data_IF_748630602666
#
_entry.id   IF_748630602666
#
_cell.length_a   1.000
_cell.length_b   1.000
_cell.length_c   1.000
_cell.angle_alpha   90.00
_cell.angle_beta   90.00
_cell.angle_gamma   90.00
#
_symmetry.space_group_name_H-M   'P 1'
#
loop_
_entity.id
_entity.type
_entity.pdbx_description
1 polymer ?
#
# COMPACT_ATOMS: atom_id res chain seq x y z
N UNK A 1 10.74 -17.43 17.52
CA UNK A 1 11.36 -15.91 17.10
C UNK A 1 11.11 -15.69 15.86
N UNK A 2 11.31 -16.65 14.93
CA UNK A 2 10.99 -16.60 13.22
C UNK A 2 9.81 -15.95 13.27
N UNK A 3 8.76 -16.00 13.49
CA UNK A 3 7.19 -15.76 13.47
C UNK A 3 7.18 -14.49 13.74
N UNK A 4 7.84 -13.59 14.89
CA UNK A 4 7.85 -12.36 15.01
C UNK A 4 8.40 -10.97 13.98
N UNK A 5 9.75 -11.82 13.44
CA UNK A 5 10.64 -11.39 12.67
C UNK A 5 9.67 -11.36 10.85
N UNK A 6 9.34 -12.44 10.86
CA UNK A 6 8.32 -12.59 9.35
C UNK A 6 6.85 -11.49 9.56
N UNK A 7 6.54 -11.38 10.55
CA UNK A 7 5.75 -10.46 10.84
C UNK A 7 5.88 -8.68 10.41
N UNK A 8 6.95 -8.82 11.14
CA UNK A 8 7.61 -6.98 11.47
C UNK A 8 8.65 -7.07 9.95
N UNK A 9 9.31 -8.02 8.86
CA UNK A 9 9.16 -7.82 7.65
C UNK A 9 7.99 -7.70 7.05
N UNK A 10 6.93 -8.48 6.94
CA UNK A 10 6.02 -8.23 6.10
C UNK A 10 5.46 -7.01 6.09
N UNK A 11 4.94 -6.65 7.64
CA UNK A 11 4.71 -5.45 7.11
C UNK A 11 5.28 -3.79 6.60
N UNK A 12 6.25 -4.22 7.03
CA UNK A 12 7.68 -3.12 6.15
C UNK A 12 7.58 -3.68 4.83
N UNK A 13 7.55 -4.49 4.43
CA UNK A 13 7.50 -5.24 3.36
C UNK A 13 5.87 -4.36 2.11
N UNK A 14 4.69 -4.08 2.76
CA UNK A 14 3.60 -3.68 2.38
C UNK A 14 3.76 -2.52 2.74
N UNK A 15 4.67 -1.93 3.72
CA UNK A 15 4.55 -0.29 3.50
C UNK A 15 5.55 0.30 2.27
N UNK A 16 6.73 -0.64 2.06
CA UNK A 16 7.66 -0.35 0.90
C UNK A 16 6.77 -0.12 -0.48
N UNK A 17 6.00 -1.47 -0.52
CA UNK A 17 5.42 -1.78 -1.74
C UNK A 17 4.28 -0.80 -2.15
N UNK A 18 3.66 -0.45 -1.27
CA UNK A 18 2.11 0.48 -1.77
C UNK A 18 3.09 1.85 -1.29
N UNK A 19 3.85 2.14 -0.91
CA UNK A 19 4.62 3.60 -1.01
C UNK A 19 5.18 3.39 -2.69
N UNK A 20 6.12 2.52 -3.18
CA UNK A 20 6.82 2.47 -4.23
C UNK A 20 5.53 2.42 -5.21
N UNK A 21 4.71 1.38 -5.19
CA UNK A 21 3.46 1.18 -6.59
C UNK A 21 2.91 2.45 -6.49
N UNK A 22 2.50 3.62 -5.19
CA UNK A 22 1.85 4.80 -5.03
C UNK A 22 2.22 5.80 -5.54
N UNK A 23 3.86 6.12 -5.59
CA UNK A 23 4.39 7.02 -5.82
C UNK A 23 4.49 6.61 -7.21
N UNK A 24 4.45 5.35 -7.95
CA UNK A 24 4.63 5.45 -9.85
C UNK A 24 2.74 5.63 -10.58
N UNK A 25 2.22 5.61 -9.52
CA UNK A 25 0.51 5.66 -9.84
C UNK A 25 0.59 7.56 -9.66
N UNK A 26 0.89 7.92 -8.64
CA UNK A 26 0.94 9.43 -8.40
C UNK A 26 1.93 10.29 -9.78
N UNK A 27 2.97 9.54 -10.08
CA UNK A 27 3.95 10.44 -10.99
C UNK A 27 3.15 10.18 -12.65
N UNK A 28 2.36 9.32 -12.60
CA UNK A 28 1.51 9.04 -13.89
C UNK A 28 0.32 9.94 -13.69
N UNK A 29 -0.49 10.19 -12.82
CA UNK A 29 -1.32 11.53 -12.67
C UNK A 29 -1.17 12.84 -12.63
N UNK A 30 0.12 12.84 -12.11
CA UNK A 30 0.62 14.60 -12.06
C UNK A 30 1.39 15.26 -12.04
N UNK A 31 2.61 14.62 -12.81
CA UNK A 31 3.96 14.68 -13.02
C UNK A 31 4.07 15.78 -13.26
N UNK A 32 3.42 16.20 -14.12
CA UNK A 32 3.11 17.75 -15.17
C UNK A 32 3.21 19.12 -13.80
N UNK A 33 2.81 18.57 -13.06
CA UNK A 33 2.97 19.74 -12.16
C UNK A 33 3.33 19.98 -10.90
N UNK A 34 4.70 18.61 -10.83
CA UNK A 34 5.93 18.81 -10.02
C UNK A 34 7.07 19.00 -10.96
N UNK A 35 7.39 20.24 -9.99
CA UNK A 35 8.31 20.63 -10.69
C UNK A 35 9.79 20.62 -9.66
N UNK A 36 9.80 21.75 -8.73
CA UNK A 36 10.95 21.58 -7.87
C UNK A 36 11.03 19.86 -6.85
N UNK A 37 9.80 19.85 -6.33
CA UNK A 37 9.97 18.34 -6.05
C UNK A 37 9.66 16.96 -6.94
N UNK A 38 9.89 17.00 -8.12
CA UNK A 38 9.60 16.00 -8.99
C UNK A 38 10.61 15.01 -8.51
N UNK A 39 12.15 15.08 -8.48
CA UNK A 39 13.38 14.69 -8.62
C UNK A 39 13.00 13.90 -7.07
N UNK A 40 12.78 14.43 -5.96
CA UNK A 40 12.99 13.98 -4.69
C UNK A 40 11.96 12.66 -4.86
N UNK A 41 10.66 13.22 -5.30
CA UNK A 41 9.65 11.91 -5.22
C UNK A 41 10.20 10.96 -5.93
N UNK A 42 10.36 10.76 -7.26
CA UNK A 42 10.82 9.99 -8.12
C UNK A 42 11.96 8.92 -7.16
N UNK A 43 13.30 9.65 -6.61
CA UNK A 43 14.46 9.12 -5.93
C UNK A 43 13.45 8.24 -4.43
N UNK A 44 12.28 8.84 -3.93
CA UNK A 44 11.81 8.00 -2.99
C UNK A 44 11.33 6.89 -3.05
N UNK A 45 10.67 7.36 -4.35
CA UNK A 45 9.89 6.01 -5.20
C UNK A 45 10.78 4.85 -5.65
N UNK A 46 12.31 5.29 -5.98
CA UNK A 46 13.16 4.04 -6.04
C UNK A 46 13.52 3.65 -5.11
N UNK A 47 13.80 4.67 -3.83
CA UNK A 47 14.41 3.91 -2.80
C UNK A 47 13.32 2.97 -2.20
N UNK A 48 12.24 3.27 -2.18
CA UNK A 48 11.30 2.22 -1.56
C UNK A 48 11.47 1.24 -2.48
N UNK A 49 11.15 0.89 -3.54
CA UNK A 49 11.26 -0.19 -4.57
C UNK A 49 12.33 -1.12 -4.17
N UNK A 50 13.49 -0.45 -4.42
CA UNK A 50 14.42 -1.32 -3.79
C UNK A 50 14.70 -1.69 -2.50
N UNK A 51 14.47 -0.87 -1.67
CA UNK A 51 13.96 -1.58 -0.05
C UNK A 51 13.33 -2.09 -0.24
N UNK A 52 12.07 -2.54 -0.89
CA UNK A 52 10.90 -3.55 -1.22
C UNK A 52 11.80 -4.77 -1.65
N UNK A 53 12.54 -4.70 -2.41
CA UNK A 53 13.38 -5.88 -3.22
C UNK A 53 13.64 -6.46 -1.98
N UNK A 54 14.56 -6.06 -1.61
CA UNK A 54 15.24 -6.67 -0.05
C UNK A 54 14.61 -7.42 0.84
N UNK A 55 13.41 -6.61 0.80
CA UNK A 55 12.21 -6.99 2.43
C UNK A 55 11.45 -8.10 1.93
N UNK A 56 11.24 -8.40 0.54
CA UNK A 56 10.36 -9.47 0.48
C UNK A 56 11.22 -10.45 -0.18
N UNK A 57 12.45 -10.83 -0.56
CA UNK A 57 13.59 -11.40 -0.95
C UNK A 57 13.51 -11.85 0.73
N UNK A 58 13.83 -11.38 1.79
CA UNK A 58 14.01 -11.10 3.07
C UNK A 58 12.82 -12.61 3.94
N UNK A 59 11.47 -11.56 3.97
CA UNK A 59 10.18 -12.60 4.08
C UNK A 59 10.58 -13.54 3.59
N UNK A 60 10.41 -13.81 1.84
CA UNK A 60 10.19 -15.15 1.32
C UNK A 60 10.99 -16.24 2.46
N UNK A 61 12.45 -15.79 2.68
CA UNK A 61 13.43 -16.60 3.11
C UNK A 61 13.01 -17.08 4.34
N UNK A 62 12.51 -16.16 5.16
CA UNK A 62 11.94 -16.34 6.58
C UNK A 62 10.68 -17.11 6.39
N UNK A 63 10.02 -17.60 5.56
CA UNK A 63 9.04 -18.52 5.35
C UNK A 63 9.24 -19.94 5.55
N UNK A 64 10.87 -19.94 4.72
CA UNK A 64 10.67 -21.08 5.63
C UNK A 64 11.63 -21.69 6.75
N UNK A 65 12.05 -20.76 7.52
CA UNK A 65 12.35 -20.53 9.03
C UNK A 65 11.01 -20.69 9.85
N UNK A 66 9.93 -20.26 9.62
CA UNK A 66 8.69 -20.72 10.19
C UNK A 66 8.14 -22.09 10.42
N UNK A 67 8.79 -22.55 8.97
CA UNK A 67 8.01 -23.92 8.47
C UNK A 67 8.84 -25.13 9.49
N UNK A 68 10.60 -24.54 9.45
CA UNK A 68 11.16 -25.08 10.22
C UNK A 68 10.75 -24.97 11.90
N UNK A 69 10.52 -24.21 12.18
CA UNK A 69 10.26 -23.46 13.42
C UNK A 69 11.70 -23.07 13.98
N UNK A 70 12.49 -22.93 13.61
CA UNK A 70 13.98 -22.50 13.72
C UNK A 70 14.36 -21.72 12.41
N UNK A 71 15.25 -20.74 12.62
CA UNK A 71 16.36 -20.00 11.88
C UNK A 71 17.55 -20.98 11.13
N UNK A 72 17.24 -22.16 11.16
CA UNK A 72 18.04 -22.83 10.24
C UNK A 72 17.38 -23.40 9.14
N UNK A 73 15.92 -22.94 8.99
CA UNK A 73 15.16 -23.69 8.07
C UNK A 73 15.50 -22.55 6.63
N UNK A 74 16.04 -21.74 7.04
CA UNK A 74 16.68 -20.60 6.06
C UNK A 74 17.60 -21.00 5.12
N UNK A 75 18.38 -22.25 5.73
CA UNK A 75 19.29 -22.55 4.95
C UNK A 75 18.97 -24.06 4.53
N UNK A 76 18.07 -24.46 4.99
CA UNK A 76 17.46 -26.30 4.77
C UNK A 76 16.59 -26.08 3.70
N UNK A 77 17.81 -26.84 2.41
CA UNK A 77 17.77 -27.02 0.58
C UNK A 77 15.94 -27.36 0.36
N UNK A 78 15.59 -28.78 0.84
CA UNK A 78 14.57 -29.18 1.02
C UNK A 78 13.23 -28.17 1.32
N UNK A 79 13.18 -27.73 2.41
CA UNK A 79 12.56 -26.24 2.78
C UNK A 79 11.77 -25.52 1.47
N UNK A 80 13.59 -24.63 1.43
CA UNK A 80 13.53 -24.05 0.02
C UNK A 80 13.04 -24.37 -1.09
N UNK A 81 13.67 -25.40 -2.02
CA UNK A 81 12.51 -26.34 -2.80
C UNK A 81 11.30 -26.45 -2.80
N UNK A 82 10.53 -26.69 -1.40
CA UNK A 82 9.47 -27.01 -1.36
C UNK A 82 8.82 -25.94 -1.59
N UNK A 83 9.32 -24.07 -1.14
CA UNK A 83 8.61 -22.77 -0.98
C UNK A 83 8.86 -22.57 -2.95
N UNK A 84 9.81 -23.34 -3.01
CA UNK A 84 10.07 -22.42 -4.85
C UNK A 84 9.18 -23.02 -5.77
N UNK A 85 8.44 -24.74 -5.12
CA UNK A 85 7.37 -25.21 -5.82
C UNK A 85 6.21 -24.48 -5.33
N UNK A 86 5.74 -23.98 -4.37
CA UNK A 86 4.40 -23.19 -4.12
C UNK A 86 3.77 -22.04 -4.60
N UNK A 87 2.64 -22.15 -4.68
CA UNK A 87 1.97 -20.69 -5.27
C UNK A 87 2.51 -19.35 -4.67
N UNK A 88 3.52 -19.51 -3.73
CA UNK A 88 3.77 -18.23 -3.25
C UNK A 88 5.66 -18.08 -3.98
N UNK A 89 6.26 -18.89 -5.19
CA UNK A 89 6.64 -18.45 -5.65
C UNK A 89 6.39 -17.46 -6.83
N UNK A 90 5.11 -17.78 -7.37
CA UNK A 90 4.82 -16.69 -8.60
C UNK A 90 4.56 -15.20 -7.83
N UNK A 91 4.11 -15.25 -6.76
CA UNK A 91 3.68 -13.47 -5.99
C UNK A 91 4.97 -13.69 -5.63
N UNK A 92 6.04 -14.09 -5.34
CA UNK A 92 7.56 -13.32 -5.10
C UNK A 92 8.40 -12.98 -6.51
N UNK A 93 7.89 -13.65 -7.71
CA UNK A 93 8.38 -13.07 -8.78
C UNK A 93 7.66 -11.72 -9.02
N UNK A 94 6.27 -11.73 -9.32
CA UNK A 94 5.62 -10.74 -9.56
C UNK A 94 6.07 -9.60 -8.53
N UNK A 95 6.25 -9.55 -7.80
CA UNK A 95 6.39 -9.11 -6.92
C UNK A 95 8.11 -8.13 -6.71
N UNK A 96 8.90 -8.69 -7.07
CA UNK A 96 10.06 -8.77 -7.89
C UNK A 96 10.40 -7.82 -8.76
N UNK A 97 9.79 -8.74 -9.84
CA UNK A 97 9.58 -8.04 -11.27
C UNK A 97 8.85 -6.36 -10.93
N UNK A 98 7.78 -6.28 -10.72
CA UNK A 98 7.14 -5.33 -10.26
C UNK A 98 7.82 -4.22 -9.61
N UNK A 99 8.53 -4.44 -8.22
CA UNK A 99 9.47 -3.26 -7.69
C UNK A 99 11.02 -2.86 -8.55
N UNK A 100 11.33 -3.69 -9.56
CA UNK A 100 12.43 -3.62 -10.25
C UNK A 100 11.84 -2.34 -11.73
N UNK A 101 10.77 -3.18 -11.93
CA UNK A 101 9.73 -2.60 -13.09
C UNK A 101 9.71 -0.77 -12.67
N UNK A 102 8.94 -1.02 -11.63
CA UNK A 102 8.80 0.74 -10.45
C UNK A 102 10.27 1.55 -10.63
N UNK A 103 11.61 0.57 -9.82
CA UNK A 103 12.34 1.35 -9.95
C UNK A 103 13.42 1.92 -11.04
N UNK A 104 13.47 1.17 -12.32
CA UNK A 104 13.31 1.33 -13.37
C UNK A 104 12.84 2.84 -14.32
N UNK A 105 11.52 2.31 -14.05
CA UNK A 105 10.63 3.40 -14.81
C UNK A 105 10.57 4.91 -14.09
N UNK A 106 10.88 5.11 -12.69
CA UNK A 106 10.56 5.73 -12.34
C UNK A 106 12.60 6.96 -12.37
N UNK A 107 13.38 6.27 -13.08
CA UNK A 107 14.50 6.74 -13.52
C UNK A 107 14.34 7.93 -14.85
N UNK A 108 13.46 7.12 -15.44
CA UNK A 108 12.79 7.90 -16.85
C UNK A 108 12.02 9.13 -16.88
N UNK A 109 12.21 10.50 -17.39
CA UNK A 109 11.19 10.80 -17.64
C UNK A 109 10.34 11.31 -18.62
N UNK A 110 9.71 9.99 -19.59
CA UNK A 110 9.35 9.88 -20.64
C UNK A 110 8.11 9.34 -20.27
N UNK A 111 6.83 9.29 -21.21
CA UNK A 111 5.85 8.44 -21.40
C UNK A 111 5.92 6.76 -20.95
N UNK A 112 6.55 6.48 -21.82
CA UNK A 112 7.27 5.08 -21.85
C UNK A 112 7.75 4.66 -20.38
N UNK A 113 8.34 5.29 -19.74
CA UNK A 113 8.95 4.64 -18.41
C UNK A 113 7.95 5.38 -16.96
N UNK A 114 7.10 6.31 -17.54
CA UNK A 114 6.10 6.22 -16.75
C UNK A 114 5.08 4.97 -16.47
N UNK A 115 4.72 4.78 -18.10
CA UNK A 115 4.14 3.13 -18.01
C UNK A 115 4.50 1.92 -17.85
N UNK A 116 6.02 2.11 -17.97
CA UNK A 116 6.71 0.61 -17.27
C UNK A 116 6.39 0.84 -15.70
N UNK A 117 6.93 2.03 -15.00
CA UNK A 117 6.68 1.79 -13.34
C UNK A 117 4.91 1.67 -13.02
N UNK A 118 4.06 1.90 -13.48
CA UNK A 118 2.44 1.86 -13.28
C UNK A 118 2.37 0.16 -13.90
N UNK A 119 2.90 0.00 -14.64
CA UNK A 119 2.77 -1.78 -14.97
C UNK A 119 3.51 -2.34 -14.05
N UNK A 120 4.25 -1.78 -13.15
CA UNK A 120 5.35 -2.38 -12.22
C UNK A 120 4.54 -2.29 -10.90
N UNK A 121 3.45 -1.17 -10.72
CA UNK A 121 2.66 -0.93 -9.49
C UNK A 121 1.36 -1.83 -9.55
N UNK A 122 0.76 -2.47 -10.88
CA UNK A 122 -0.44 -3.38 -10.90
C UNK A 122 0.51 -4.51 -10.62
N UNK A 123 1.07 -5.17 -11.07
CA UNK A 123 2.18 -6.52 -10.63
C UNK A 123 2.49 -6.53 -9.20
N UNK A 124 2.82 -5.83 -8.71
CA UNK A 124 3.14 -5.90 -7.14
C UNK A 124 1.66 -5.92 -6.38
N UNK A 125 0.49 -5.32 -6.70
CA UNK A 125 -0.42 -5.10 -6.30
C UNK A 125 -1.35 -6.41 -6.83
N UNK A 126 -1.28 -6.72 -7.41
CA UNK A 126 -1.46 -7.92 -8.30
C UNK A 126 -1.31 -8.98 -7.53
N UNK A 127 0.33 -9.28 -7.31
CA UNK A 127 0.81 -10.27 -6.78
C UNK A 127 0.09 -10.86 -5.35
N UNK A 128 -0.87 -9.74 -4.79
CA UNK A 128 -1.43 -10.26 -3.21
C UNK A 128 -2.53 -11.27 -3.73
N UNK A 129 -3.46 -11.39 -5.37
CA UNK A 129 -4.27 -11.72 -5.81
C UNK A 129 -4.09 -13.12 -5.70
N UNK A 130 -2.67 -13.41 -6.01
CA UNK A 130 -2.24 -14.89 -6.03
C UNK A 130 -1.87 -15.67 -4.45
N UNK A 131 -1.99 -15.35 -3.75
CA UNK A 131 -2.00 -15.77 -2.40
C UNK A 131 -2.88 -15.76 -1.28
N UNK A 132 -3.30 -16.31 -0.17
CA UNK A 132 -4.11 -16.51 1.23
C UNK A 132 -5.45 -16.88 0.52
N UNK A 133 -6.59 -16.54 1.61
CA UNK A 133 -8.06 -17.12 1.12
C UNK A 133 -8.80 -16.71 -0.01
N UNK A 134 -8.61 -15.73 -0.43
CA UNK A 134 -8.65 -15.03 -1.79
C UNK A 134 -9.33 -15.70 -3.00
N UNK A 135 -7.50 -16.50 -3.21
CA UNK A 135 -7.22 -17.78 -4.32
C UNK A 135 -7.92 -19.08 -4.00
N UNK A 136 -8.27 -19.20 -2.58
CA UNK A 136 -8.69 -20.58 -2.60
C UNK A 136 -10.38 -20.56 -2.23
N UNK A 137 -10.96 -19.33 -2.49
CA UNK A 137 -12.39 -18.91 -2.42
C UNK A 137 -13.01 -19.79 -3.52
N UNK A 138 -14.41 -19.91 -3.45
CA UNK A 138 -15.30 -20.21 -4.87
C UNK A 138 -15.58 -18.86 -5.43
N UNK A 139 -15.43 -17.69 -4.57
CA UNK A 139 -15.84 -16.67 -5.78
C UNK A 139 -14.37 -15.94 -6.17
N UNK A 140 -13.06 -16.98 -6.55
CA UNK A 140 -11.86 -16.30 -6.43
C UNK A 140 -11.76 -15.19 -7.08
N UNK A 141 -12.64 -15.36 -8.79
CA UNK A 141 -12.04 -14.61 -9.61
C UNK A 141 -12.81 -12.91 -9.14
N UNK A 142 -13.71 -12.71 -8.47
CA UNK A 142 -14.45 -11.33 -7.93
C UNK A 142 -13.82 -10.72 -6.41
N UNK A 143 -13.09 -11.70 -5.56
CA UNK A 143 -12.40 -11.62 -5.00
C UNK A 143 -11.27 -10.91 -5.56
N UNK A 144 -10.45 -11.50 -6.12
CA UNK A 144 -9.27 -11.21 -7.01
C UNK A 144 -9.35 -9.43 -7.32
N UNK A 145 -10.46 -9.22 -8.25
CA UNK A 145 -10.63 -8.70 -8.86
C UNK A 145 -10.87 -6.97 -7.66
N UNK A 146 -12.03 -7.52 -6.83
CA UNK A 146 -12.19 -6.57 -5.76
C UNK A 146 -10.82 -6.31 -4.70
N UNK A 147 -9.92 -7.12 -4.38
CA UNK A 147 -8.98 -7.26 -3.66
C UNK A 147 -7.76 -6.16 -4.69
N UNK A 148 -7.68 -6.13 -6.31
CA UNK A 148 -6.71 -5.47 -6.95
C UNK A 148 -6.80 -4.05 -7.00
N UNK A 149 -8.61 -3.83 -6.88
CA UNK A 149 -8.79 -2.51 -7.13
C UNK A 149 -8.72 -2.11 -5.61
N UNK A 150 -9.09 -2.35 -5.08
CA UNK A 150 -8.86 -1.73 -3.35
C UNK A 150 -7.22 -1.93 -3.11
N UNK A 151 -6.67 -2.74 -3.55
CA UNK A 151 -5.28 -2.17 -3.55
C UNK A 151 -4.78 -1.49 -4.27
N UNK A 152 -4.77 -1.14 -5.53
CA UNK A 152 -4.51 0.04 -6.05
C UNK A 152 -5.07 1.28 -5.82
N UNK A 153 -6.28 1.58 -5.22
CA UNK A 153 -7.09 2.73 -4.39
C UNK A 153 -5.78 2.98 -3.03
N UNK A 154 -5.48 1.73 -2.49
CA UNK A 154 -4.91 2.41 -1.00
C UNK A 154 -3.44 2.24 -1.21
N UNK A 155 -2.94 1.70 -2.36
CA UNK A 155 -1.41 2.27 -2.82
C UNK A 155 -1.39 3.66 -3.54
N UNK A 156 -2.29 4.18 -4.36
CA UNK A 156 -2.47 5.34 -4.71
C UNK A 156 -2.52 6.66 -3.66
N UNK A 157 -3.78 6.51 -3.19
CA UNK A 157 -3.84 7.15 -1.72
C UNK A 157 -2.03 7.39 -0.53
N UNK A 158 -1.58 6.51 -0.33
CA UNK A 158 -0.53 5.92 0.57
C UNK A 158 0.78 6.53 -0.10
N UNK A 159 0.79 5.95 -1.07
CA UNK A 159 1.84 6.88 -1.96
C UNK A 159 1.61 7.94 -1.94
N UNK A 160 0.40 8.76 -2.45
CA UNK A 160 0.72 10.37 -2.69
C UNK A 160 1.01 11.20 -1.72
N UNK A 161 0.92 10.97 -0.29
CA UNK A 161 1.09 11.33 0.96
C UNK A 161 2.43 12.09 1.03
N UNK A 162 3.77 11.62 0.86
CA UNK A 162 5.03 11.95 0.39
C UNK A 162 5.33 12.32 -0.28
N UNK A 163 4.56 12.38 -1.88
CA UNK A 163 4.64 13.64 -2.88
C UNK A 163 3.83 15.08 -2.30
N UNK A 164 2.74 14.86 -1.29
CA UNK A 164 2.41 15.83 -1.35
C UNK A 164 2.75 16.99 -0.48
N UNK A 165 3.08 15.99 1.41
CA UNK A 165 4.28 16.55 2.12
C UNK A 165 5.28 17.23 1.22
N UNK A 166 6.17 16.66 0.20
CA UNK A 166 7.30 17.45 -0.23
C UNK A 166 6.98 18.50 -1.30
N UNK A 167 5.35 18.52 -1.85
CA UNK A 167 5.08 19.30 -2.32
C UNK A 167 4.56 20.67 -1.49
N UNK A 168 4.18 20.55 -0.54
CA UNK A 168 4.21 21.74 0.26
C UNK A 168 5.51 21.94 1.06
N UNK A 169 6.82 21.57 0.95
CA UNK A 169 7.80 22.30 1.02
C UNK A 169 8.63 22.66 0.14
N UNK A 170 8.39 22.47 -1.40
CA UNK A 170 9.35 23.33 -2.23
C UNK A 170 8.81 23.34 -3.30
N UNK A 171 7.15 22.96 -3.36
CA UNK A 171 6.82 23.92 -4.80
C UNK A 171 6.49 25.62 -4.46
N UNK A 172 6.47 25.99 -5.06
CA UNK A 172 5.33 27.96 -4.99
C UNK A 172 3.72 27.43 -4.19
N UNK A 173 3.48 28.24 -3.36
CA UNK A 173 2.25 27.87 -2.65
C UNK A 173 0.78 27.41 -3.80
N UNK A 174 1.14 28.56 -4.98
CA UNK A 174 -0.40 27.71 -5.85
C UNK A 174 0.15 26.52 -6.46
N UNK A 175 1.20 26.27 -7.01
CA UNK A 175 1.61 24.82 -7.60
C UNK A 175 1.09 23.37 -6.24
N UNK A 176 1.38 23.85 -5.04
CA UNK A 176 1.05 23.06 -3.58
C UNK A 176 -0.87 22.72 -3.89
N UNK A 177 -1.15 24.72 -3.86
CA UNK A 177 -2.71 24.23 -3.87
C UNK A 177 -3.12 23.64 -5.22
N UNK A 178 -2.75 23.44 -5.97
CA UNK A 178 -3.27 22.64 -7.43
C UNK A 178 -2.81 21.50 -7.12
N UNK A 179 -2.11 20.81 -7.14
CA UNK A 179 -2.05 19.33 -6.69
C UNK A 179 -2.77 19.23 -5.39
N UNK A 180 -2.52 19.31 -4.43
CA UNK A 180 -3.80 18.87 -3.02
C UNK A 180 -5.38 19.10 -3.76
N UNK A 181 -5.91 20.17 -4.34
CA UNK A 181 -7.37 20.38 -5.02
C UNK A 181 -7.29 19.18 -5.98
N UNK A 182 -6.52 18.71 -6.70
CA UNK A 182 -6.90 17.80 -7.60
C UNK A 182 -6.50 16.03 -7.01
N UNK A 183 -5.71 15.92 -6.41
CA UNK A 183 -5.49 15.46 -5.73
C UNK A 183 -6.82 14.87 -4.68
N UNK A 184 -7.36 15.66 -4.09
CA UNK A 184 -8.55 15.77 -3.80
C UNK A 184 -9.75 15.47 -4.15
N UNK A 185 -9.47 16.22 -5.60
CA UNK A 185 -10.83 15.79 -6.42
C UNK A 185 -10.86 14.42 -7.20
N UNK A 186 -9.44 13.70 -7.07
CA UNK A 186 -9.62 12.21 -7.35
C UNK A 186 -9.76 11.44 -6.50
N UNK A 187 -9.67 11.67 -5.07
CA UNK A 187 -9.36 10.76 -4.24
C UNK A 187 -11.43 10.93 -3.52
N UNK A 188 -11.97 11.96 -4.04
CA UNK A 188 -13.20 11.95 -3.64
C UNK A 188 -13.83 11.06 -4.18
N UNK A 189 -13.64 10.48 -5.31
CA UNK A 189 -14.56 9.64 -6.51
C UNK A 189 -14.10 7.90 -5.70
N UNK A 190 -12.30 8.05 -5.57
CA UNK A 190 -12.28 6.72 -5.32
C UNK A 190 -12.66 6.02 -3.62
N UNK A 191 -13.11 7.69 -2.79
CA UNK A 191 -13.46 6.95 -0.84
C UNK A 191 -14.84 5.99 -1.65
N UNK A 192 -15.67 6.28 -2.06
CA UNK A 192 -17.03 5.42 -2.10
C UNK A 192 -16.35 3.69 -2.73
N UNK A 193 -15.43 3.86 -3.93
CA UNK A 193 -14.78 2.70 -4.43
C UNK A 193 -14.18 1.89 -3.70
N UNK A 194 -13.36 2.28 -2.81
CA UNK A 194 -12.84 1.76 -1.74
C UNK A 194 -13.31 1.15 -0.39
N UNK A 195 -14.74 1.81 -0.47
CA UNK A 195 -15.39 1.06 0.45
C UNK A 195 -16.06 0.14 0.45
N UNK A 196 -16.77 0.24 -0.80
CA UNK A 196 -17.95 -0.97 -1.34
C UNK A 196 -17.03 -2.28 -1.58
N UNK A 197 -15.81 -2.21 -2.14
CA UNK A 197 -14.69 -3.19 -2.39
C UNK A 197 -14.44 -3.84 -1.10
N UNK A 198 -13.69 -3.23 0.14
CA UNK A 198 -13.99 -3.63 1.31
C UNK A 198 -14.97 -4.07 1.89
N UNK A 199 -16.46 -3.41 1.99
CA UNK A 199 -17.84 -3.92 2.09
C UNK A 199 -17.89 -5.46 1.40
N UNK A 200 -17.86 -5.51 0.44
CA UNK A 200 -17.91 -6.57 -0.55
C UNK A 200 -17.08 -7.57 -0.33
N UNK A 201 -15.81 -7.63 -0.54
CA UNK A 201 -14.90 -8.19 0.18
C UNK A 201 -15.02 -9.25 1.50
N UNK A 202 -15.49 -8.46 2.56
CA UNK A 202 -15.99 -8.54 4.40
C UNK A 202 -17.29 -9.75 3.86
N UNK A 203 -17.94 -9.15 2.85
CA UNK A 203 -19.46 -9.97 2.99
C UNK A 203 -19.45 -11.28 2.02
N UNK A 204 -18.70 -11.35 1.46
CA UNK A 204 -17.39 -13.02 0.84
C UNK A 204 -16.61 -13.42 0.93
N UNK A 205 -15.92 -13.28 2.04
CA UNK A 205 -15.28 -14.22 3.17
C UNK A 205 -16.10 -13.87 4.81
N UNK A 206 -16.45 -13.57 5.61
CA UNK A 206 -16.92 -14.03 6.94
C UNK A 206 -18.20 -14.45 6.41
N UNK A 207 -18.25 -15.75 7.00
CA UNK A 207 -19.66 -16.92 7.33
C UNK A 207 -20.62 -16.50 7.58
N UNK A 208 -20.70 -15.68 8.61
CA UNK A 208 -21.69 -14.86 9.53
C UNK A 208 -20.92 -14.20 10.47
N UNK A 209 -22.18 -12.86 10.60
CA UNK A 209 -21.57 -11.84 11.62
C UNK A 209 -20.97 -12.47 13.08
N UNK A 210 -21.46 -13.41 13.63
CA UNK A 210 -20.66 -13.96 14.60
C UNK A 210 -19.65 -13.82 14.51
N UNK A 211 -18.67 -13.99 13.38
CA UNK A 211 -17.72 -14.23 12.80
C UNK A 211 -16.64 -12.71 13.18
N UNK A 212 -17.25 -11.95 13.45
CA UNK A 212 -16.90 -10.59 14.17
C UNK A 212 -16.27 -10.53 15.28
N UNK A 213 -16.26 -11.48 16.13
CA UNK A 213 -15.99 -11.42 17.60
C UNK A 213 -14.70 -12.38 17.33
N UNK A 214 -14.12 -12.86 16.90
CA UNK A 214 -12.95 -14.05 16.77
C UNK A 214 -11.98 -12.65 16.19
N UNK A 215 -10.50 -13.17 16.22
CA UNK A 215 -9.14 -12.90 16.28
C UNK A 215 -9.33 -12.04 15.35
N UNK A 216 -9.85 -12.70 13.63
CA UNK A 216 -9.75 -11.87 12.48
C UNK A 216 -10.75 -10.71 12.76
N UNK A 217 -12.06 -11.05 12.62
CA UNK A 217 -13.05 -9.97 12.55
C UNK A 217 -12.90 -8.90 13.70
N UNK A 218 -12.17 -9.35 14.87
CA UNK A 218 -11.46 -7.99 15.74
C UNK A 218 -10.51 -6.85 15.19
N UNK A 219 -9.90 -7.60 14.13
CA UNK A 219 -9.04 -6.48 13.61
C UNK A 219 -9.41 -5.96 12.03
N UNK A 220 -10.35 -7.24 11.86
CA UNK A 220 -11.26 -6.31 10.95
C UNK A 220 -11.73 -4.77 10.91
N UNK A 221 -12.42 -5.01 12.15
CA UNK A 221 -13.14 -4.06 13.12
C UNK A 221 -11.89 -2.89 13.67
N UNK A 222 -10.99 -3.24 13.89
CA UNK A 222 -9.62 -2.35 14.08
C UNK A 222 -9.71 -1.41 12.68
N UNK A 223 -9.33 -2.08 11.52
CA UNK A 223 -9.01 -1.76 10.41
C UNK A 223 -10.50 -0.88 10.06
N UNK A 224 -11.76 -1.10 10.16
CA UNK A 224 -12.65 -0.42 9.69
C UNK A 224 -12.47 0.74 10.54
N UNK A 225 -12.16 1.16 11.95
CA UNK A 225 -11.97 2.20 12.83
C UNK A 225 -10.87 2.92 12.17
N UNK A 226 -9.64 2.61 11.87
CA UNK A 226 -8.88 2.89 11.01
C UNK A 226 -9.24 4.19 10.08
N UNK A 227 -10.04 3.40 9.34
CA UNK A 227 -10.75 3.98 7.66
C UNK A 227 -11.41 5.16 8.27
N UNK A 228 -12.70 5.08 8.80
CA UNK A 228 -13.40 5.93 9.54
C UNK A 228 -12.57 7.36 10.24
N UNK A 229 -10.95 7.13 11.27
CA UNK A 229 -10.43 7.85 11.70
C UNK A 229 -9.71 8.61 10.37
N UNK A 230 -9.03 7.80 9.28
CA UNK A 230 -8.63 8.20 7.57
C UNK A 230 -9.80 9.04 7.14
N UNK A 231 -11.03 8.85 7.00
CA UNK A 231 -11.74 10.05 6.70
C UNK A 231 -12.18 10.77 6.99
N UNK A 232 -11.89 10.96 7.98
CA UNK A 232 -12.25 12.24 9.46
C UNK A 232 -10.89 13.03 8.87
N UNK A 233 -9.45 12.48 9.06
CA UNK A 233 -8.75 13.33 8.59
C UNK A 233 -8.82 13.66 7.19
N UNK A 234 -8.82 13.35 6.37
CA UNK A 234 -9.11 13.32 4.95
C UNK A 234 -10.57 14.77 4.41
N UNK A 235 -11.89 14.72 5.52
CA UNK A 235 -12.58 15.43 5.45
C UNK A 235 -12.08 16.72 6.13
N UNK A 236 -11.19 16.74 6.82
CA UNK A 236 -10.17 17.95 8.00
C UNK A 236 -9.53 18.27 6.15
N UNK A 237 -8.96 17.95 5.92
CA UNK A 237 -8.18 18.52 4.75
C UNK A 237 -9.19 19.10 3.84
N UNK A 238 -9.92 18.61 3.64
CA UNK A 238 -10.69 18.78 2.10
C UNK A 238 -11.11 20.27 2.72
N UNK A 239 -11.81 20.73 3.61
CA UNK A 239 -12.82 21.33 3.56
C UNK A 239 -12.00 22.73 5.00
N UNK A 240 -10.86 22.00 5.39
CA UNK A 240 -10.56 23.13 6.25
C UNK A 240 -9.12 23.63 5.95
N UNK A 241 -8.36 22.37 5.61
CA UNK A 241 -6.61 22.74 5.88
C UNK A 241 -6.43 23.01 4.36
N UNK A 242 -6.95 22.31 3.46
CA UNK A 242 -6.99 22.98 1.96
C UNK A 242 -7.39 23.94 1.50
N UNK A 243 -8.37 24.58 1.95
CA UNK A 243 -9.04 25.95 1.70
C UNK A 243 -7.87 26.97 2.58
N UNK A 244 -7.45 26.73 3.54
CA UNK A 244 -6.61 27.52 4.12
C UNK A 244 -5.19 27.79 3.55
N UNK A 245 -4.75 26.55 3.10
CA UNK A 245 -3.34 26.55 2.12
C UNK A 245 -3.58 27.89 1.46
N UNK A 246 -4.72 27.30 0.04
CA UNK A 246 -5.01 28.02 -0.41
C UNK A 246 -5.00 29.39 -0.42
N UNK A 247 -5.32 30.34 0.82
CA UNK A 247 -5.71 31.60 1.22
C UNK A 247 -4.27 31.90 2.17
N UNK A 248 -3.35 31.16 1.98
CA UNK A 248 -1.93 31.80 3.17
C UNK A 248 -1.72 31.79 4.30
N UNK A 249 -3.45 30.99 4.78
CA UNK A 249 -3.48 31.52 6.36
C UNK A 249 -2.26 31.24 7.12
N UNK A 250 -1.61 32.15 7.96
CA UNK A 250 -0.62 31.84 8.93
C UNK A 250 -0.99 30.24 9.57
N UNK A 251 0.26 29.51 9.61
CA UNK A 251 0.86 28.03 10.09
C UNK A 251 -0.41 26.72 8.96
N UNK A 252 -1.16 27.54 8.06
CA UNK A 252 -1.86 26.53 7.55
C UNK A 252 -0.50 25.45 6.81
N UNK A 253 0.20 25.65 6.13
CA UNK A 253 1.09 25.07 5.81
C UNK A 253 2.04 23.64 6.90
N UNK A 254 1.83 24.12 7.95
CA UNK A 254 2.54 23.14 9.26
C UNK A 254 1.46 22.60 9.82
N UNK A 255 0.07 22.80 9.45
CA UNK A 255 -1.31 21.97 9.51
C UNK A 255 -1.21 20.91 8.64
N UNK A 256 -1.49 21.38 7.65
CA UNK A 256 -1.58 20.21 6.89
C UNK A 256 -0.47 19.22 6.75
N UNK A 257 0.88 19.89 6.72
CA UNK A 257 2.00 18.63 6.70
C UNK A 257 1.67 17.85 7.99
N UNK A 258 1.21 18.49 9.15
CA UNK A 258 0.93 17.35 10.13
C UNK A 258 -0.51 16.67 10.15
N UNK A 259 -1.14 17.12 9.27
CA UNK A 259 -2.37 16.17 8.97
C UNK A 259 -1.86 15.06 8.13
N UNK A 260 -1.10 15.22 6.99
CA UNK A 260 -0.81 14.51 5.71
C UNK A 260 -0.25 12.85 6.47
N UNK A 261 1.08 13.72 7.33
CA UNK A 261 1.71 12.56 8.81
C UNK A 261 1.11 11.85 9.43
N UNK A 262 0.18 12.45 9.69
CA UNK A 262 -1.15 11.46 10.86
C UNK A 262 -1.24 10.61 10.39
N UNK A 263 -1.90 11.15 8.97
CA UNK A 263 -2.74 10.31 7.49
C UNK A 263 -1.80 8.99 7.17
N UNK A 264 -0.57 9.34 7.39
CA UNK A 264 0.64 7.89 6.58
C UNK A 264 0.68 7.03 7.52
N UNK A 265 0.89 7.89 9.35
CA UNK A 265 1.14 6.97 10.29
C UNK A 265 -0.09 5.84 10.58
N UNK A 266 -1.41 6.28 10.00
CA UNK A 266 -2.67 5.88 10.05
C UNK A 266 -2.78 4.34 9.13
N UNK A 267 -2.61 4.95 8.31
CA UNK A 267 -2.47 4.05 6.87
C UNK A 267 -1.56 2.76 7.20
N UNK A 268 -0.23 3.40 7.66
CA UNK A 268 1.22 2.26 7.98
C UNK A 268 0.68 1.22 9.21
N UNK A 269 0.00 1.96 9.83
CA UNK A 269 -1.24 0.96 10.99
C UNK A 269 -1.80 0.22 10.65
N UNK A 270 -2.80 0.55 9.64
CA UNK A 270 -3.78 -0.31 9.38
C UNK A 270 -3.12 -1.56 8.18
N UNK A 271 -1.98 -1.21 7.60
CA UNK A 271 -0.79 -1.98 6.85
C UNK A 271 -0.45 -3.08 7.66
N UNK A 272 -0.11 -2.63 8.72
CA UNK A 272 1.18 -3.17 9.64
C UNK A 272 -0.10 -4.48 10.41
N UNK A 273 -1.40 -3.74 10.90
CA UNK A 273 -2.83 -4.79 11.09
C UNK A 273 -2.91 -6.08 9.81
N UNK A 274 -2.97 -5.46 8.83
CA UNK A 274 -2.40 -6.49 8.17
C UNK A 274 -2.25 -7.56 7.68
N UNK A 275 -0.78 -7.32 8.49
CA UNK A 275 0.39 -8.32 7.92
C UNK A 275 -0.17 -9.19 9.16
N UNK A 276 -0.38 -8.80 10.31
CA UNK A 276 -0.83 -9.58 11.62
C UNK A 276 -1.94 -10.22 10.99
N UNK A 277 -2.80 -9.53 10.70
CA UNK A 277 -4.39 -10.72 10.52
C UNK A 277 -4.20 -11.54 9.46
N UNK A 278 -3.19 -11.69 8.56
CA UNK A 278 -2.96 -12.41 7.03
C UNK A 278 -1.72 -13.24 7.77
N UNK A 279 -1.15 -13.14 8.70
CA UNK A 279 -0.38 -14.14 9.56
C UNK A 279 -0.66 -15.30 9.93
N UNK A 280 -1.34 -14.80 11.28
CA UNK A 280 -2.03 -15.40 12.03
C UNK A 280 -3.75 -16.13 12.33
N UNK A 281 -4.50 -15.25 11.77
CA UNK A 281 -5.80 -15.75 11.31
C UNK A 281 -6.30 -15.83 10.07
N UNK A 282 -7.37 -16.59 9.98
CA UNK A 282 -8.32 -16.91 8.79
C UNK A 282 -9.45 -16.79 9.19
N UNK A 283 -10.12 -15.91 8.36
CA UNK A 283 -11.95 -15.61 7.93
C UNK A 283 -12.70 -17.07 8.52
N UNK A 284 -11.89 -18.10 8.27
CA UNK A 284 -13.05 -19.53 8.12
C UNK A 284 -12.24 -20.68 9.43
N UNK A 285 -11.91 -19.72 10.21
CA UNK A 285 -11.10 -20.66 11.71
C UNK A 285 -12.13 -20.79 12.81
#
# INVERSE_FOLDING_TARGET
>A
MPDILSVILRALSFILLFQAAGIAIYIALFRRRLDRSQHAVRRIGQAAALAGVVLVAGHYALEAARLAGDMSGVWEPTLQEMMWHSPSRAALLCRLLGLLLIAVGLQGGSNRSTIVAVGGAVLVTGAFTLMGHTSVNVHRAALAMLLLLHLLIVAFWFGALVPLYLASLRETPPRASDLVERFTAVATWLVPVILLAGVAMAALLLPNLAALREPYGRLLIAKVVGFALLMGLAAANRWRLGPALAERRTGSERRFRRSLAAEYVLIATILTITAVMTSFFSPTA
#
